data_IF_958289646662
#
_entry.id   IF_958289646662
#
_cell.length_a   1.000
_cell.length_b   1.000
_cell.length_c   1.000
_cell.angle_alpha   90.00
_cell.angle_beta   90.00
_cell.angle_gamma   90.00
#
_symmetry.space_group_name_H-M   'P 1'
#
loop_
_entity.id
_entity.type
_entity.pdbx_description
1 polymer ?
#
# COMPACT_ATOMS: atom_id res chain seq x y z
N UNK A 1 -1.90 -0.21 27.12
CA UNK A 1 -3.49 -0.04 26.61
C UNK A 1 -3.29 0.51 25.73
N UNK A 2 -3.71 -1.06 24.39
CA UNK A 2 -3.02 -0.19 23.18
C UNK A 2 -3.46 0.43 22.06
N UNK A 3 -3.11 1.21 22.28
CA UNK A 3 -4.17 2.58 21.18
C UNK A 3 -3.78 1.94 20.07
N UNK A 4 -4.81 0.75 19.36
CA UNK A 4 -4.73 0.17 17.79
C UNK A 4 -4.78 1.64 17.16
N UNK A 5 -3.78 1.91 16.33
CA UNK A 5 -3.84 2.88 15.31
C UNK A 5 -4.84 2.87 15.17
N UNK A 6 -5.68 3.57 14.39
CA UNK A 6 -7.24 3.66 13.99
C UNK A 6 -6.55 3.87 12.13
N UNK A 7 -6.19 2.70 11.80
CA UNK A 7 -5.76 2.72 10.50
C UNK A 7 -6.96 3.02 9.44
N UNK A 8 -7.31 4.16 9.27
CA UNK A 8 -8.97 4.46 8.20
C UNK A 8 -8.49 3.93 6.59
N UNK A 9 -8.10 2.52 6.84
CA UNK A 9 -7.70 2.13 4.98
C UNK A 9 -9.00 2.28 4.42
N UNK A 10 -10.60 2.17 4.73
CA UNK A 10 -11.12 2.87 3.67
C UNK A 10 -11.62 3.80 3.46
N UNK A 11 -11.33 5.09 4.04
CA UNK A 11 -10.85 6.29 3.90
C UNK A 11 -9.76 6.49 3.16
N UNK A 12 -8.65 5.65 3.16
CA UNK A 12 -7.42 5.81 2.14
C UNK A 12 -8.07 4.86 0.61
N UNK A 13 -8.82 4.41 0.48
CA UNK A 13 -9.34 3.88 -0.58
C UNK A 13 -10.20 4.48 -1.02
N UNK A 14 -11.15 5.41 -0.56
CA UNK A 14 -11.92 6.16 -1.19
C UNK A 14 -11.29 7.34 -1.55
N UNK A 15 -10.48 7.74 -0.95
CA UNK A 15 -8.94 8.73 -1.66
C UNK A 15 -8.66 8.85 -2.53
N UNK A 16 -8.01 7.02 -2.35
CA UNK A 16 -7.03 6.33 -3.59
C UNK A 16 -8.02 6.41 -4.99
N UNK A 17 -8.85 6.14 -4.85
CA UNK A 17 -10.35 6.07 -5.91
C UNK A 17 -10.19 6.99 -6.61
N UNK A 18 -10.52 8.49 -5.57
CA UNK A 18 -10.89 9.59 -6.27
C UNK A 18 -9.56 9.77 -7.14
N UNK A 19 -8.44 9.46 -6.75
CA UNK A 19 -7.17 10.29 -7.44
C UNK A 19 -7.17 9.45 -9.00
N UNK A 20 -7.28 8.26 -8.54
CA UNK A 20 -7.22 7.04 -9.68
C UNK A 20 -7.51 7.52 -11.05
N UNK A 21 -9.30 8.39 -10.81
CA UNK A 21 -10.58 8.98 -11.85
C UNK A 21 -10.22 10.09 -11.87
N UNK A 22 -9.08 11.04 -11.20
CA UNK A 22 -8.78 12.28 -11.88
C UNK A 22 -7.57 12.08 -12.30
N UNK A 23 -6.81 10.94 -12.71
CA UNK A 23 -5.58 10.89 -13.63
C UNK A 23 -6.15 10.74 -15.22
N UNK A 24 -5.80 11.09 -15.99
CA UNK A 24 -6.18 11.20 -17.48
C UNK A 24 -6.02 9.70 -18.43
N UNK A 25 -7.42 9.37 -18.81
CA UNK A 25 -6.79 7.86 -19.46
C UNK A 25 -5.40 7.33 -20.28
N UNK A 26 -5.21 8.39 -21.13
CA UNK A 26 -3.75 8.21 -21.85
C UNK A 26 -2.49 8.17 -21.10
N UNK A 27 -2.49 8.91 -19.80
CA UNK A 27 -1.50 8.48 -18.81
C UNK A 27 -1.33 7.64 -17.59
N UNK A 28 -2.42 7.14 -18.11
CA UNK A 28 -2.80 6.04 -17.05
C UNK A 28 -2.27 4.27 -17.01
N UNK A 29 -0.58 4.80 -17.57
CA UNK A 29 0.35 3.38 -17.80
C UNK A 29 0.61 2.82 -15.47
N UNK A 30 0.26 1.47 -15.80
CA UNK A 30 0.52 0.55 -14.37
C UNK A 30 1.59 1.38 -13.61
N UNK A 31 2.80 1.60 -14.20
CA UNK A 31 3.88 2.51 -13.09
C UNK A 31 3.34 3.80 -12.96
N UNK A 32 2.86 4.63 -13.66
CA UNK A 32 2.31 5.91 -13.50
C UNK A 32 1.26 5.81 -12.51
N UNK A 33 0.41 4.94 -12.76
CA UNK A 33 -1.07 4.75 -11.53
C UNK A 33 -0.50 4.69 -10.30
N UNK A 34 0.63 3.60 -10.14
CA UNK A 34 0.98 3.16 -8.83
C UNK A 34 1.64 4.41 -8.47
N UNK A 35 2.43 4.66 -9.23
CA UNK A 35 3.12 5.92 -8.48
C UNK A 35 2.66 7.15 -7.68
N UNK A 36 1.48 7.64 -9.02
CA UNK A 36 0.26 8.74 -8.26
C UNK A 36 -0.09 8.23 -7.10
N UNK A 37 -0.72 7.04 -7.09
CA UNK A 37 -1.28 6.65 -5.84
C UNK A 37 -0.56 6.65 -4.54
N UNK A 38 0.87 6.00 -4.92
CA UNK A 38 1.60 5.95 -4.05
C UNK A 38 1.88 7.72 -3.17
N UNK A 39 2.16 8.75 -4.26
CA UNK A 39 2.63 10.05 -3.96
C UNK A 39 1.68 10.78 -3.53
N UNK A 40 -0.05 10.35 -3.43
CA UNK A 40 -1.53 10.45 -2.87
C UNK A 40 -1.62 10.30 -1.74
N UNK A 41 -0.85 9.11 -1.11
CA UNK A 41 -1.36 8.39 -0.17
C UNK A 41 -0.49 8.83 0.83
N UNK A 42 0.71 8.86 0.05
CA UNK A 42 2.07 9.77 1.06
C UNK A 42 1.98 11.04 1.64
N UNK A 43 1.38 12.35 0.36
CA UNK A 43 0.81 13.61 0.46
C UNK A 43 -0.46 13.64 1.77
N UNK A 44 -1.22 12.63 1.80
CA UNK A 44 -2.56 12.51 2.65
C UNK A 44 -1.73 12.00 3.86
N UNK A 45 -0.82 11.11 4.09
CA UNK A 45 -0.83 10.51 5.51
C UNK A 45 0.25 11.73 6.05
N UNK A 46 1.10 12.29 5.41
CA UNK A 46 2.10 13.49 6.15
C UNK A 46 1.05 14.76 6.54
N UNK A 47 0.20 15.26 5.61
CA UNK A 47 -1.13 16.11 6.14
C UNK A 47 -1.93 15.70 7.42
N UNK A 48 -2.06 14.48 7.66
CA UNK A 48 -2.73 13.60 9.11
C UNK A 48 -1.21 13.46 10.07
N UNK A 49 -0.23 14.25 9.44
CA UNK A 49 0.89 14.52 10.61
C UNK A 49 1.69 13.62 11.07
N UNK A 50 1.47 12.34 10.23
CA UNK A 50 1.97 11.08 10.56
C UNK A 50 3.85 11.43 9.99
N UNK A 51 4.90 10.25 10.09
CA UNK A 51 6.01 10.40 9.57
C UNK A 51 5.83 8.88 8.73
N UNK A 52 6.00 9.28 7.23
CA UNK A 52 6.17 8.64 6.21
C UNK A 52 7.61 8.95 5.69
N UNK A 53 7.91 7.00 5.01
CA UNK A 53 9.14 6.94 4.80
C UNK A 53 8.37 6.45 3.12
N UNK A 54 8.91 6.87 2.15
CA UNK A 54 8.93 6.18 0.93
C UNK A 54 10.04 5.08 0.17
N UNK A 55 9.16 4.34 -0.61
CA UNK A 55 10.32 3.10 -1.34
C UNK A 55 11.24 2.27 -0.28
N UNK A 56 11.39 2.59 0.83
CA UNK A 56 11.95 1.62 1.86
C UNK A 56 12.04 -0.12 1.54
N UNK A 57 13.30 -0.66 1.49
CA UNK A 57 13.70 -1.62 0.86
C UNK A 57 14.54 -2.30 2.18
N UNK A 58 13.58 -3.12 3.00
CA UNK A 58 14.16 -3.68 3.77
C UNK A 58 14.91 -4.85 3.36
N UNK A 59 16.09 -4.88 4.68
CA UNK A 59 17.28 -5.59 4.38
C UNK A 59 17.25 -6.96 3.75
N UNK A 60 16.11 -7.60 3.68
CA UNK A 60 15.92 -9.22 3.36
C UNK A 60 15.21 -9.41 2.28
N UNK A 61 15.03 -8.18 1.49
CA UNK A 61 13.44 -8.13 0.53
C UNK A 61 14.55 -7.89 -0.86
N UNK A 62 13.57 -8.68 -1.93
CA UNK A 62 13.72 -8.24 -3.37
C UNK A 62 13.19 -6.83 -3.67
N UNK A 63 12.01 -6.50 -3.48
CA UNK A 63 11.67 -5.11 -3.58
C UNK A 63 11.68 -4.05 -2.50
N UNK A 64 11.65 -2.68 -2.53
CA UNK A 64 10.97 -1.97 -2.16
C UNK A 64 9.74 -2.24 -1.64
N UNK A 65 9.05 -1.86 -0.14
CA UNK A 65 7.84 -1.55 -0.10
C UNK A 65 7.52 -0.18 -0.42
N UNK A 66 6.11 0.30 -0.75
CA UNK A 66 5.90 1.36 -1.28
C UNK A 66 5.99 2.72 -0.39
N UNK A 67 5.11 2.34 0.76
CA UNK A 67 5.22 3.36 2.21
C UNK A 67 5.54 2.48 3.01
N UNK A 68 6.23 3.21 3.86
CA UNK A 68 5.97 3.00 5.56
C UNK A 68 5.39 4.03 6.62
N UNK A 69 5.00 3.65 7.54
CA UNK A 69 4.30 4.39 8.76
C UNK A 69 5.40 4.32 9.93
N UNK A 70 6.10 5.31 10.19
CA UNK A 70 7.21 5.09 11.05
C UNK A 70 6.37 6.03 12.60
N UNK A 71 6.86 5.29 13.90
CA UNK A 71 6.33 5.50 14.98
C UNK A 71 7.80 6.51 15.17
N UNK A 72 7.72 7.66 15.32
CA UNK A 72 9.25 8.54 15.54
C UNK A 72 9.32 8.84 17.49
N UNK A 73 8.22 7.86 18.16
CA UNK A 73 9.00 7.88 19.52
C UNK A 73 9.60 6.79 19.93
N UNK A 74 8.93 5.57 18.84
CA UNK A 74 9.68 4.52 19.13
C UNK A 74 9.78 3.98 17.97
N UNK A 75 11.09 4.08 17.46
CA UNK A 75 11.43 3.07 16.31
C UNK A 75 10.88 2.57 15.88
N UNK A 76 9.83 2.11 15.16
CA UNK A 76 8.82 1.16 15.11
C UNK A 76 8.35 1.15 13.53
N UNK A 77 7.52 0.15 13.07
CA UNK A 77 7.00 0.58 11.69
C UNK A 77 5.40 0.37 11.98
N UNK A 78 4.84 1.23 12.00
CA UNK A 78 3.31 0.70 12.33
C UNK A 78 2.63 0.34 11.02
N UNK A 79 2.71 1.27 9.69
CA UNK A 79 2.04 0.16 9.03
C UNK A 79 3.01 0.09 7.39
N UNK A 80 3.05 -0.77 6.78
CA UNK A 80 3.56 -1.26 5.50
C UNK A 80 2.74 -1.03 4.31
N UNK A 81 2.70 -0.26 3.25
CA UNK A 81 2.12 -0.46 2.08
C UNK A 81 2.71 -0.60 0.82
N UNK A 82 2.18 -1.81 0.33
CA UNK A 82 2.47 -1.92 -1.29
C UNK A 82 1.29 -1.24 -2.38
N UNK A 83 1.71 -1.28 -3.41
CA UNK A 83 0.76 -0.87 -4.75
C UNK A 83 1.26 -1.71 -5.57
N UNK A 84 0.38 -2.59 -6.41
CA UNK A 84 0.81 -3.65 -7.63
C UNK A 84 -0.98 -3.58 -8.43
N UNK A 85 -0.42 -3.99 -9.57
CA UNK A 85 -1.89 -4.50 -10.44
C UNK A 85 -2.65 -5.85 -10.13
N UNK A 86 -2.30 -6.61 -8.98
CA UNK A 86 -2.26 -7.79 -8.69
C UNK A 86 -1.51 -8.49 -7.04
N UNK A 87 -2.11 -8.98 -6.65
CA UNK A 87 -1.12 -9.68 -5.63
C UNK A 87 0.47 -10.38 -6.37
N UNK A 88 1.68 -9.89 -5.88
CA UNK A 88 2.37 -10.27 -6.39
C UNK A 88 3.55 -10.97 -5.14
N UNK A 89 3.72 -12.09 -5.63
CA UNK A 89 4.94 -13.14 -4.66
C UNK A 89 6.17 -11.91 -3.93
N UNK A 90 6.50 -11.00 -4.77
CA UNK A 90 7.15 -9.89 -4.57
C UNK A 90 7.01 -9.16 -3.42
N UNK A 91 5.71 -8.51 -3.82
CA UNK A 91 5.11 -7.39 -2.62
C UNK A 91 4.86 -8.05 -1.34
N UNK A 92 4.66 -9.43 -1.26
CA UNK A 92 3.95 -10.74 -0.36
C UNK A 92 5.41 -11.28 0.53
N UNK A 93 6.94 -11.26 -0.18
CA UNK A 93 7.91 -11.52 0.28
C UNK A 93 8.37 -10.14 1.02
N UNK A 94 8.13 -8.89 0.22
CA UNK A 94 9.01 -7.65 0.82
C UNK A 94 8.12 -7.42 2.28
N UNK A 95 6.71 -7.28 2.63
CA UNK A 95 5.80 -7.03 3.47
C UNK A 95 6.12 -8.20 4.69
N UNK A 96 6.73 -9.50 4.27
CA UNK A 96 6.92 -10.35 5.04
C UNK A 96 8.39 -10.31 5.99
N UNK A 97 9.31 -9.46 5.31
CA UNK A 97 10.45 -9.58 5.66
C UNK A 97 10.80 -8.71 6.09
N UNK A 98 9.93 -8.07 7.58
CA UNK A 98 10.16 -7.48 8.49
C UNK A 98 9.01 -7.39 9.28
N UNK A 99 8.98 -6.82 10.75
CA UNK A 99 7.94 -6.55 11.82
C UNK A 99 7.05 -5.27 11.28
N UNK A 100 5.68 -5.20 11.04
CA UNK A 100 5.07 -3.88 10.94
C UNK A 100 3.82 -4.23 11.78
N UNK A 101 3.13 -2.82 12.56
CA UNK A 101 1.72 -3.37 12.88
C UNK A 101 0.59 -4.03 12.12
N UNK A 102 0.57 -2.59 11.03
CA UNK A 102 -0.16 -3.43 10.15
C UNK A 102 0.72 -3.49 8.65
N UNK A 103 -0.26 -4.44 7.61
CA UNK A 103 0.70 -4.48 6.32
C UNK A 103 -0.46 -4.43 5.16
N UNK A 104 -0.34 -3.52 4.06
CA UNK A 104 -1.74 -3.44 3.24
C UNK A 104 -1.05 -3.66 1.72
N UNK A 105 -1.82 -4.26 0.74
CA UNK A 105 -1.69 -4.48 -0.53
C UNK A 105 -2.80 -3.56 -0.90
N UNK A 106 -2.96 -2.54 -1.48
CA UNK A 106 -3.34 -2.03 -2.82
C UNK A 106 -3.26 -2.65 -4.16
N UNK A 107 -4.17 -3.04 -4.89
CA UNK A 107 -4.20 -3.66 -6.45
C UNK A 107 -5.38 -2.91 -7.47
N UNK A 108 -4.64 -2.42 -8.11
CA UNK A 108 -5.33 -1.51 -9.43
C UNK A 108 -5.57 -2.53 -10.36
N UNK A 109 -5.74 -3.37 -10.83
CA UNK A 109 -5.86 -4.32 -12.25
C UNK A 109 -7.13 -4.38 -12.63
N UNK A 110 -7.61 -3.92 -13.75
CA UNK A 110 -8.82 -4.03 -14.12
C UNK A 110 -9.65 -4.77 -14.04
N UNK A 111 -9.00 -6.21 -14.43
CA UNK A 111 -10.02 -7.66 -14.19
C UNK A 111 -9.77 -7.96 -13.00
N UNK A 112 -10.84 -8.12 -12.38
CA UNK A 112 -11.37 -8.76 -10.68
C UNK A 112 -10.85 -9.56 -10.64
N UNK A 113 -11.03 -10.42 -11.95
CA UNK A 113 -10.91 -12.39 -12.06
C UNK A 113 -9.11 -12.56 -11.75
N UNK A 114 -8.14 -11.74 -12.19
CA UNK A 114 -6.89 -11.75 -12.11
C UNK A 114 -6.47 -11.41 -10.75
N UNK A 115 -7.12 -10.28 -10.32
CA UNK A 115 -6.89 -10.16 -9.00
C UNK A 115 -7.03 -10.86 -7.74
N UNK A 116 -8.35 -12.02 -8.03
CA UNK A 116 -9.18 -12.94 -7.16
C UNK A 116 -8.24 -13.88 -7.02
N UNK A 117 -7.94 -14.45 -8.85
CA UNK A 117 -7.17 -15.30 -8.84
C UNK A 117 -5.81 -15.24 -7.82
N UNK A 118 -5.00 -14.07 -8.25
CA UNK A 118 -3.50 -13.54 -7.60
C UNK A 118 -3.97 -13.61 -5.69
N UNK A 119 -5.03 -14.25 -5.39
CA UNK A 119 -4.81 -14.03 -3.52
C UNK A 119 -4.23 -15.43 -3.47
N UNK A 120 -3.64 -16.50 -3.90
CA UNK A 120 -3.47 -17.41 -3.94
C UNK A 120 -1.73 -16.87 -2.79
N UNK A 121 -1.13 -15.99 -3.77
CA UNK A 121 -0.35 -15.61 -2.64
C UNK A 121 -0.43 -14.83 -1.55
N UNK A 122 -1.84 -14.28 -0.90
CA UNK A 122 -1.95 -13.72 0.26
C UNK A 122 -1.64 -14.96 1.37
N UNK A 123 -0.93 -14.00 2.33
CA UNK A 123 -0.85 -14.40 3.56
C UNK A 123 -2.13 -13.13 4.51
N UNK A 124 -2.52 -14.32 5.89
CA UNK A 124 -3.22 -13.76 6.67
C UNK A 124 -2.94 -12.50 7.62
N UNK A 125 -1.79 -12.42 7.23
CA UNK A 125 -1.17 -10.96 8.24
C UNK A 125 -1.44 -9.55 7.31
N UNK A 126 -1.38 -9.77 5.69
CA UNK A 126 -1.23 -8.88 4.84
C UNK A 126 -2.76 -8.81 4.58
N UNK A 127 -3.23 -7.40 4.90
CA UNK A 127 -4.61 -7.25 4.71
C UNK A 127 -4.42 -6.60 2.87
N UNK A 128 -5.18 -7.19 1.95
CA UNK A 128 -5.60 -6.95 0.79
C UNK A 128 -6.61 -5.75 0.26
N UNK A 129 -6.28 -4.64 -0.39
CA UNK A 129 -7.90 -3.50 -1.04
C UNK A 129 -7.46 -3.78 -2.50
N UNK A 130 -8.78 -3.93 -3.33
CA UNK A 130 -8.89 -4.07 -4.86
C UNK A 130 -9.42 -2.51 -4.58
N UNK A 131 -8.63 -1.68 -5.55
CA UNK A 131 -9.68 -0.27 -5.67
C UNK A 131 -9.83 0.01 -7.06
N UNK A 132 -11.28 0.53 -7.09
CA UNK A 132 -12.06 0.24 -7.97
C UNK A 132 -12.49 1.51 -8.64
N UNK A 133 -12.56 1.84 -10.34
CA UNK A 133 -12.78 2.74 -10.73
C UNK A 133 -13.89 3.07 -10.84
#
# INVERSE_FOLDING_TARGET
MDEKLGLDVESWKAGLERVWREIPKPFRSDKSLRRTLQCALYARLCAEGRTVVADYLPPRADRPVDLIIVNAAEPSIECAVCFDEVITLYAVKSLSSFDAGAKVIFTTGPLKKKVDESRFFLKPDIQHIHLEL
#
